data_IF_281850795598
#
_entry.id   IF_281850795598
#
_cell.length_a   1.000
_cell.length_b   1.000
_cell.length_c   1.000
_cell.angle_alpha   90.00
_cell.angle_beta   90.00
_cell.angle_gamma   90.00
#
_symmetry.space_group_name_H-M   'P 1'
#
loop_
_entity.id
_entity.type
_entity.pdbx_description
1 polymer ?
#
# COMPACT_ATOMS: atom_id res chain seq x y z
N UNK A 1 25.70 6.47 -27.12
CA UNK A 1 25.69 6.18 -25.30
C UNK A 1 25.85 7.49 -25.07
N UNK A 2 24.57 8.29 -24.70
CA UNK A 2 24.61 9.52 -24.78
C UNK A 2 23.85 9.85 -23.41
N UNK A 3 24.74 10.09 -22.36
CA UNK A 3 24.26 10.43 -20.96
C UNK A 3 23.92 12.02 -20.86
N UNK A 4 22.45 11.73 -20.79
CA UNK A 4 21.94 13.16 -20.54
C UNK A 4 22.23 14.29 -19.72
N UNK A 5 22.98 15.35 -19.83
CA UNK A 5 23.24 16.54 -19.41
C UNK A 5 22.33 17.44 -18.45
N UNK A 6 21.02 16.57 -18.20
CA UNK A 6 20.02 17.26 -17.06
C UNK A 6 20.41 16.65 -16.10
N UNK A 7 20.89 16.04 -15.33
CA UNK A 7 21.10 15.57 -13.72
C UNK A 7 22.11 16.45 -13.09
N UNK A 8 22.95 17.01 -13.99
CA UNK A 8 24.03 17.98 -13.11
C UNK A 8 23.88 19.28 -12.74
N UNK A 9 23.10 20.06 -13.62
CA UNK A 9 22.46 21.48 -13.12
C UNK A 9 21.85 21.57 -11.17
N UNK A 10 20.90 20.73 -11.26
CA UNK A 10 20.19 20.96 -10.20
C UNK A 10 21.29 20.79 -8.83
N UNK A 11 22.48 20.64 -8.81
CA UNK A 11 23.04 20.40 -7.55
C UNK A 11 23.96 21.30 -7.14
N UNK A 12 23.87 22.51 -8.14
CA UNK A 12 25.09 23.60 -7.89
C UNK A 12 24.45 24.68 -6.87
N UNK A 13 22.94 25.00 -6.91
CA UNK A 13 22.64 26.35 -6.63
C UNK A 13 22.08 26.37 -5.31
N UNK A 14 21.57 25.28 -4.37
CA UNK A 14 21.28 25.16 -2.81
C UNK A 14 22.45 25.29 -1.70
N UNK A 15 23.16 26.03 -2.10
CA UNK A 15 23.98 26.54 -0.70
C UNK A 15 23.41 27.80 -0.17
N UNK A 16 22.68 27.82 0.43
CA UNK A 16 22.83 29.43 1.41
C UNK A 16 21.81 28.94 2.65
N UNK A 17 22.60 29.02 3.91
CA UNK A 17 21.40 29.42 5.38
C UNK A 17 20.35 28.04 5.28
N UNK A 18 20.80 27.41 6.01
CA UNK A 18 20.42 26.56 7.09
C UNK A 18 20.61 26.91 8.65
N UNK A 19 20.10 28.31 9.06
CA UNK A 19 19.50 28.12 10.82
C UNK A 19 19.52 26.92 10.85
N UNK A 20 20.30 26.31 11.85
CA UNK A 20 20.35 25.26 12.59
C UNK A 20 19.81 25.43 13.75
N UNK A 21 18.19 25.58 13.62
CA UNK A 21 17.71 24.73 14.79
C UNK A 21 17.37 23.63 14.80
N UNK A 22 18.19 22.47 15.91
CA UNK A 22 18.81 21.16 15.50
C UNK A 22 17.26 20.31 15.74
N UNK A 23 16.91 20.13 14.41
CA UNK A 23 15.83 19.66 13.28
C UNK A 23 16.11 17.67 14.70
N UNK A 24 15.56 17.61 15.98
CA UNK A 24 16.16 16.16 15.83
C UNK A 24 15.51 15.66 14.74
N UNK A 25 17.07 14.56 14.42
CA UNK A 25 17.65 13.54 13.24
C UNK A 25 16.40 12.70 13.85
N UNK A 26 15.16 12.62 13.82
CA UNK A 26 14.40 11.36 14.03
C UNK A 26 15.12 10.05 13.43
N UNK A 27 15.36 9.41 14.02
CA UNK A 27 15.72 8.19 13.49
C UNK A 27 14.66 7.48 12.83
N UNK A 28 14.51 7.21 11.30
CA UNK A 28 13.53 6.35 10.82
C UNK A 28 14.06 5.13 10.99
N UNK A 29 14.92 4.42 11.17
CA UNK A 29 14.87 3.35 11.71
C UNK A 29 13.44 2.50 12.47
N UNK A 30 13.30 2.07 12.14
CA UNK A 30 12.38 0.86 13.28
C UNK A 30 12.73 -0.03 14.54
N UNK A 31 12.31 0.45 15.56
CA UNK A 31 12.25 -0.18 16.84
C UNK A 31 11.73 -1.84 17.11
N UNK A 32 11.48 -2.29 16.32
CA UNK A 32 11.16 -3.43 16.03
C UNK A 32 11.54 -4.39 14.78
N UNK A 33 11.67 -5.63 14.35
CA UNK A 33 12.38 -6.69 13.84
C UNK A 33 11.85 -6.41 12.26
N UNK A 34 10.52 -6.32 12.32
CA UNK A 34 9.42 -6.17 10.99
C UNK A 34 8.40 -5.14 10.70
N UNK A 35 8.53 -4.61 9.36
CA UNK A 35 6.98 -3.93 9.20
C UNK A 35 6.61 -4.79 8.14
N UNK A 36 5.29 -4.98 8.70
CA UNK A 36 4.38 -5.59 7.99
C UNK A 36 3.57 -4.99 6.42
N UNK A 37 3.02 -5.42 5.42
CA UNK A 37 1.92 -5.06 4.39
C UNK A 37 1.01 -5.66 3.99
N UNK A 38 -0.38 -5.94 3.92
CA UNK A 38 -1.18 -6.58 3.40
C UNK A 38 -2.23 -6.05 2.43
N UNK A 39 -2.81 -6.67 1.24
CA UNK A 39 -3.48 -5.94 0.28
C UNK A 39 -5.12 -7.09 0.47
N UNK A 40 -6.17 -6.35 -0.02
CA UNK A 40 -7.24 -6.83 0.45
C UNK A 40 -8.03 -6.30 -0.89
N UNK A 41 -9.22 -7.02 -1.27
CA UNK A 41 -10.34 -6.74 -2.00
C UNK A 41 -11.97 -6.36 -1.34
N UNK A 42 -12.55 -5.28 -1.86
CA UNK A 42 -13.96 -5.41 -1.15
C UNK A 42 -15.11 -6.73 -1.38
N UNK A 43 -16.23 -6.76 -0.55
CA UNK A 43 -16.82 -8.23 -1.04
C UNK A 43 -17.42 -8.50 -2.02
N UNK A 44 -17.11 -9.81 -2.78
CA UNK A 44 -16.78 -10.37 -4.11
C UNK A 44 -16.43 -9.99 -4.87
N UNK A 45 -15.95 -8.57 -4.63
CA UNK A 45 -14.73 -8.04 -6.31
C UNK A 45 -13.82 -8.15 -6.09
N UNK A 46 -13.06 -9.37 -6.69
CA UNK A 46 -11.72 -9.96 -6.18
C UNK A 46 -10.42 -9.26 -7.32
N UNK A 47 -9.70 -8.67 -6.67
CA UNK A 47 -8.38 -8.71 -7.09
C UNK A 47 -7.01 -9.25 -6.26
N UNK A 48 -5.59 -9.34 -7.38
CA UNK A 48 -4.83 -10.23 -7.22
C UNK A 48 -3.68 -9.48 -7.43
N UNK A 49 -2.79 -9.48 -6.19
CA UNK A 49 -1.42 -8.95 -6.48
C UNK A 49 0.14 -9.63 -6.89
N UNK A 50 0.62 -8.88 -8.00
CA UNK A 50 1.47 -10.19 -8.57
C UNK A 50 3.22 -9.82 -8.25
N UNK A 51 3.08 -8.47 -8.31
CA UNK A 51 4.34 -8.29 -7.79
C UNK A 51 4.36 -6.66 -6.95
N UNK A 52 5.39 -6.15 -6.46
CA UNK A 52 5.85 -5.33 -5.64
C UNK A 52 6.87 -4.73 -5.33
N UNK A 53 7.68 -3.92 -5.36
CA UNK A 53 8.47 -3.06 -4.76
C UNK A 53 8.45 -1.95 -3.84
N UNK A 54 9.54 -2.56 -2.82
CA UNK A 54 9.21 -1.50 -1.82
C UNK A 54 10.12 -1.11 -1.16
N UNK A 55 10.36 0.72 -0.46
CA UNK A 55 11.67 1.25 -0.70
C UNK A 55 11.37 1.51 0.85
N UNK A 56 12.44 0.88 1.72
CA UNK A 56 11.90 1.41 3.02
C UNK A 56 12.68 2.86 3.56
N UNK A 57 12.50 3.57 4.86
CA UNK A 57 13.45 4.83 5.43
C UNK A 57 14.82 4.32 5.43
N UNK A 58 15.24 2.95 5.54
CA UNK A 58 16.88 3.45 5.58
C UNK A 58 17.32 2.96 4.25
N UNK A 59 16.82 3.06 3.20
CA UNK A 59 17.34 3.38 1.57
C UNK A 59 17.19 1.83 1.59
N UNK A 60 16.60 0.48 2.21
CA UNK A 60 16.51 -1.10 1.53
C UNK A 60 15.39 -1.03 0.48
N UNK A 61 16.01 -1.23 -0.54
CA UNK A 61 15.07 -1.75 -1.20
C UNK A 61 14.91 -3.59 -1.88
N UNK A 62 13.37 -3.46 -1.88
CA UNK A 62 12.72 -5.11 -1.71
C UNK A 62 12.49 -5.28 -3.09
N UNK A 63 12.24 -6.24 -3.37
CA UNK A 63 11.59 -7.18 -4.83
C UNK A 63 11.03 -8.03 -4.24
N UNK A 64 9.55 -7.97 -4.25
CA UNK A 64 8.66 -9.22 -3.77
C UNK A 64 7.73 -9.81 -4.95
N UNK A 65 8.17 -11.12 -5.16
CA UNK A 65 8.13 -12.20 -6.23
C UNK A 65 6.49 -13.47 -5.98
N UNK A 66 6.99 -13.62 -4.38
CA UNK A 66 5.92 -14.01 -3.70
C UNK A 66 5.48 -13.37 -2.81
N UNK A 67 4.24 -13.38 -2.56
CA UNK A 67 3.18 -12.49 -2.02
C UNK A 67 2.40 -13.14 -0.86
N UNK A 68 2.15 -12.85 0.20
CA UNK A 68 0.60 -13.25 0.83
C UNK A 68 -0.61 -12.77 0.09
N UNK A 69 -1.71 -14.12 0.36
CA UNK A 69 -2.93 -13.99 -0.34
C UNK A 69 -3.49 -12.67 -0.39
N UNK A 70 -4.42 -12.23 -0.96
CA UNK A 70 -5.13 -10.95 -1.74
C UNK A 70 -6.15 -10.88 -0.62
N UNK A 71 -6.88 -10.64 0.23
CA UNK A 71 -8.12 -11.14 0.73
C UNK A 71 -8.81 -10.54 0.60
N UNK A 72 -10.24 -11.00 0.84
CA UNK A 72 -11.85 -10.38 0.73
C UNK A 72 -12.22 -9.81 1.76
N UNK A 73 -12.43 -8.82 1.97
CA UNK A 73 -13.34 -7.77 3.13
C UNK A 73 -14.71 -8.09 2.79
N UNK A 74 -15.25 -8.76 4.01
CA UNK A 74 -16.61 -9.27 3.59
C UNK A 74 -17.25 -7.90 4.36
N UNK A 75 -17.13 -7.19 4.91
CA UNK A 75 -17.55 -5.86 5.60
C UNK A 75 -17.31 -4.76 4.81
N UNK A 76 -16.64 -4.95 3.32
CA UNK A 76 -16.52 -3.83 2.31
C UNK A 76 -17.14 -4.04 1.23
N UNK A 77 -18.48 -3.57 1.58
CA UNK A 77 -19.62 -3.96 0.72
C UNK A 77 -20.33 -2.05 0.36
N UNK A 78 -20.42 -1.94 -1.03
CA UNK A 78 -20.51 -0.23 -1.23
C UNK A 78 -19.94 0.99 -0.69
N UNK A 79 -18.56 0.46 0.08
CA UNK A 79 -17.86 1.59 0.22
C UNK A 79 -16.96 0.58 1.34
N UNK A 80 -15.86 1.27 1.81
CA UNK A 80 -14.95 0.43 2.41
C UNK A 80 -15.36 0.57 4.28
N UNK A 81 -14.85 -0.95 4.48
CA UNK A 81 -15.58 -1.24 6.07
C UNK A 81 -14.10 -0.54 6.84
N UNK A 82 -14.62 0.51 8.48
CA UNK A 82 -14.14 0.51 9.01
C UNK A 82 -13.22 -0.37 9.69
N UNK A 83 -13.95 -1.49 9.66
CA UNK A 83 -12.77 -2.83 10.27
C UNK A 83 -12.52 -3.76 9.39
N UNK A 84 -10.87 -3.74 9.15
CA UNK A 84 -10.23 -4.63 8.58
C UNK A 84 -9.03 -5.18 9.19
N UNK A 85 -9.20 -6.60 9.46
CA UNK A 85 -7.82 -6.99 10.25
C UNK A 85 -7.99 -8.54 10.21
N UNK A 86 -6.98 -9.22 10.71
CA UNK A 86 -6.58 -10.83 10.31
C UNK A 86 -5.81 -11.30 9.35
N UNK A 87 -4.95 -10.84 8.24
CA UNK A 87 -4.48 -11.06 7.20
C UNK A 87 -3.10 -11.73 7.32
N UNK A 88 -2.65 -12.85 7.03
CA UNK A 88 -1.34 -13.16 7.38
C UNK A 88 -0.33 -12.50 6.47
N UNK A 89 0.37 -11.94 6.98
CA UNK A 89 1.65 -11.41 6.53
C UNK A 89 3.08 -12.12 6.35
N UNK A 90 3.26 -13.20 6.36
CA UNK A 90 4.18 -14.07 6.06
C UNK A 90 5.13 -14.09 5.52
N UNK A 91 4.69 -13.21 3.90
CA UNK A 91 6.04 -12.73 3.37
C UNK A 91 5.63 -11.51 3.03
N UNK A 92 5.14 -10.75 3.64
CA UNK A 92 4.38 -9.64 3.34
C UNK A 92 5.57 -8.52 4.28
N UNK A 93 6.64 -8.07 4.21
CA UNK A 93 7.54 -7.66 5.07
C UNK A 93 9.07 -7.05 5.04
N UNK A 94 9.10 -5.92 5.79
CA UNK A 94 10.29 -5.12 5.52
C UNK A 94 10.93 -5.01 6.69
N UNK A 95 12.50 -4.74 6.70
CA UNK A 95 12.59 -4.40 8.04
C UNK A 95 12.23 -2.89 8.85
N UNK A 96 11.98 -2.01 8.12
CA UNK A 96 12.23 -0.76 8.40
C UNK A 96 10.45 -0.53 7.84
N UNK A 97 9.91 0.99 8.00
CA UNK A 97 8.18 1.82 7.21
C UNK A 97 8.87 1.87 6.27
N UNK A 98 8.10 1.52 4.81
CA UNK A 98 8.25 2.13 3.59
C UNK A 98 8.60 3.53 3.70
N UNK A 99 8.71 4.26 2.39
CA UNK A 99 9.40 5.47 2.16
C UNK A 99 7.99 5.24 0.77
N UNK A 100 8.41 4.26 -0.03
CA UNK A 100 7.64 3.96 -1.13
C UNK A 100 7.15 2.62 -1.26
N UNK A 101 5.91 2.32 -2.26
CA UNK A 101 5.66 0.62 -2.42
C UNK A 101 4.95 1.18 -3.58
N UNK A 102 5.90 -0.09 -4.43
CA UNK A 102 5.10 0.52 -6.00
C UNK A 102 4.93 -1.51 -6.22
N UNK A 103 3.65 -1.36 -7.14
CA UNK A 103 2.51 -2.61 -6.99
C UNK A 103 1.91 -3.02 -8.31
N UNK A 104 2.84 -4.60 -8.78
CA UNK A 104 0.93 -4.58 -9.79
C UNK A 104 0.07 -5.31 -9.56
N UNK A 105 -0.95 -5.14 -9.95
CA UNK A 105 -2.49 -5.87 -9.88
C UNK A 105 -3.09 -5.96 -10.87
N UNK A 106 -3.84 -7.25 -10.66
CA UNK A 106 -5.45 -7.76 -11.33
C UNK A 106 -6.62 -6.99 -10.43
N UNK A 107 -7.50 -6.40 -11.19
CA UNK A 107 -8.63 -6.00 -10.98
C UNK A 107 -9.91 -7.17 -11.75
N UNK A 108 -10.29 -8.37 -11.24
CA UNK A 108 -11.28 -9.26 -12.02
C UNK A 108 -12.38 -8.61 -12.60
N UNK A 109 -12.72 -7.35 -11.39
CA UNK A 109 -14.46 -6.76 -11.94
C UNK A 109 -13.79 -6.01 -13.16
N UNK A 110 -12.44 -5.61 -13.62
CA UNK A 110 -12.07 -5.12 -14.35
C UNK A 110 -11.65 -5.74 -15.37
N UNK A 111 -11.04 -6.36 -15.02
CA UNK A 111 -10.30 -7.59 -16.19
C UNK A 111 -9.36 -6.88 -16.90
N UNK A 112 -8.56 -6.19 -15.66
CA UNK A 112 -7.35 -5.09 -16.18
C UNK A 112 -6.20 -4.95 -14.92
N UNK A 113 -5.19 -4.80 -15.80
CA UNK A 113 -4.16 -4.56 -15.09
C UNK A 113 -3.87 -3.52 -14.78
N UNK A 114 -3.20 -2.94 -13.31
CA UNK A 114 -3.31 -1.51 -12.72
C UNK A 114 -1.53 -1.80 -12.31
N UNK A 115 -0.83 -0.79 -12.53
CA UNK A 115 0.47 -0.41 -11.54
C UNK A 115 0.21 1.13 -10.85
N UNK A 116 0.40 0.65 -9.24
CA UNK A 116 0.29 1.49 -8.03
C UNK A 116 1.27 1.78 -7.95
N UNK A 117 1.68 3.29 -7.69
CA UNK A 117 2.60 3.69 -6.44
C UNK A 117 1.96 4.21 -5.15
N UNK A 118 2.32 3.71 -4.51
CA UNK A 118 2.16 4.84 -3.06
C UNK A 118 3.33 5.63 -2.57
N UNK A 119 3.48 6.61 -2.24
CA UNK A 119 4.46 7.33 -1.15
C UNK A 119 3.72 8.04 -0.48
N UNK A 120 4.84 7.87 1.14
CA UNK A 120 4.23 8.11 2.28
C UNK A 120 5.08 9.31 2.99
N UNK A 121 4.48 9.84 3.30
CA UNK A 121 4.78 11.51 4.46
C UNK A 121 5.36 11.15 5.74
N UNK A 122 6.47 12.37 5.97
CA UNK A 122 6.82 12.08 7.33
C UNK A 122 5.73 11.60 8.36
N UNK A 123 4.91 12.25 8.80
CA UNK A 123 3.95 12.34 9.45
C UNK A 123 3.26 10.71 9.88
N UNK A 124 3.41 9.70 8.98
CA UNK A 124 3.14 8.52 8.42
C UNK A 124 3.93 7.57 9.68
N UNK A 125 5.56 8.06 8.82
CA UNK A 125 6.43 7.60 9.84
C UNK A 125 6.33 7.86 11.35
N UNK A 126 6.09 8.61 11.74
CA UNK A 126 6.40 9.32 13.00
C UNK A 126 4.75 8.44 13.84
N UNK A 127 3.99 7.96 12.72
CA UNK A 127 2.89 7.33 13.41
C UNK A 127 3.22 5.68 13.53
N UNK A 128 4.22 5.50 12.95
CA UNK A 128 4.50 3.82 12.84
C UNK A 128 5.67 3.83 13.56
N UNK A 129 6.49 4.86 14.49
CA UNK A 129 7.71 5.05 15.22
C UNK A 129 7.50 4.76 16.27
N UNK A 130 6.22 5.92 16.55
CA UNK A 130 6.16 6.24 17.88
C UNK A 130 5.26 4.95 18.55
N UNK A 131 5.65 4.23 19.86
CA UNK A 131 5.12 3.59 20.60
C UNK A 131 3.76 3.92 21.17
N UNK A 132 2.52 3.09 21.06
CA UNK A 132 1.22 3.34 22.05
C UNK A 132 1.51 2.20 22.82
N UNK A 133 -0.02 2.33 23.94
CA UNK A 133 -0.38 1.38 25.05
C UNK A 133 -0.86 0.10 24.48
N UNK A 134 -0.55 -1.03 24.84
CA UNK A 134 -1.21 -2.24 24.04
C UNK A 134 -2.25 -2.52 24.20
N UNK A 135 -3.11 -3.18 23.33
CA UNK A 135 -4.25 -3.58 23.69
C UNK A 135 -4.62 -4.32 24.96
N UNK A 136 -5.36 -4.07 25.99
CA UNK A 136 -5.43 -5.16 27.37
C UNK A 136 -4.75 -4.42 28.36
N UNK A 137 -3.83 -3.58 28.30
CA UNK A 137 -3.13 -2.53 29.37
C UNK A 137 -1.80 -3.19 29.82
N UNK A 138 -1.04 -4.18 29.05
CA UNK A 138 0.15 -3.99 29.52
C UNK A 138 1.44 -3.51 29.71
N UNK A 139 2.39 -3.79 29.77
CA UNK A 139 3.49 -2.96 29.90
C UNK A 139 4.33 -2.49 28.64
N UNK A 140 4.17 -3.56 27.31
CA UNK A 140 4.92 -3.69 26.42
C UNK A 140 4.66 -2.67 25.06
N UNK A 141 6.04 -1.68 24.82
CA UNK A 141 5.34 -1.18 24.08
C UNK A 141 5.26 -1.79 22.57
N UNK A 142 4.08 -1.00 21.90
CA UNK A 142 3.21 -1.59 21.19
C UNK A 142 3.42 -0.47 19.58
N UNK A 143 3.70 -0.95 18.96
CA UNK A 143 4.03 0.03 17.59
C UNK A 143 2.24 -0.20 16.16
N UNK A 144 2.55 0.69 15.39
CA UNK A 144 1.47 0.50 14.29
C UNK A 144 2.80 -0.03 13.24
N UNK A 145 2.69 -1.50 12.97
CA UNK A 145 3.31 -2.49 11.94
C UNK A 145 2.96 -2.97 10.89
N UNK A 146 1.72 -2.76 10.50
CA UNK A 146 0.83 -3.74 9.85
C UNK A 146 0.01 -2.28 8.87
N UNK A 147 0.29 -2.13 7.41
CA UNK A 147 0.01 -1.26 6.30
C UNK A 147 -1.15 -2.35 5.47
N UNK A 148 -2.51 -1.62 6.16
CA UNK A 148 -2.99 -2.39 5.36
C UNK A 148 -4.09 -1.72 3.66
N UNK A 149 -4.08 -2.36 2.70
CA UNK A 149 -3.82 -1.88 1.50
C UNK A 149 -5.27 -2.03 0.51
N UNK A 150 -6.21 -1.44 -0.01
CA UNK A 150 -7.71 -1.80 0.07
C UNK A 150 -7.39 -2.04 -1.85
N UNK A 151 -8.04 -2.82 -2.63
CA UNK A 151 -8.06 -2.54 -4.20
C UNK A 151 -9.24 -3.01 -4.50
N UNK A 152 -9.53 -1.79 -5.31
CA UNK A 152 -11.03 -1.56 -5.19
C UNK A 152 -11.06 -1.31 -7.14
N UNK A 153 -12.15 -1.63 -7.72
CA UNK A 153 -12.86 -1.20 -8.83
C UNK A 153 -12.14 -0.22 -9.75
N UNK A 154 -12.12 0.37 -10.44
CA UNK A 154 -11.67 1.34 -11.55
C UNK A 154 -10.47 1.80 -11.13
N UNK A 155 -9.27 0.80 -10.19
CA UNK A 155 -7.81 1.55 -9.82
C UNK A 155 -8.25 2.57 -8.30
N UNK A 156 -8.96 2.09 -7.76
CA UNK A 156 -8.80 3.09 -6.83
C UNK A 156 -8.31 2.19 -5.50
N UNK A 157 -8.06 2.63 -4.83
CA UNK A 157 -6.99 2.59 -3.42
C UNK A 157 -7.21 3.41 -2.14
N UNK A 158 -7.52 2.74 -1.22
CA UNK A 158 -7.36 2.88 0.43
C UNK A 158 -6.24 2.11 0.95
N UNK A 159 -6.18 3.29 2.11
CA UNK A 159 -4.78 2.72 2.91
C UNK A 159 -4.91 3.51 4.27
N UNK A 160 -4.80 2.17 5.21
CA UNK A 160 -4.68 2.31 6.40
C UNK A 160 -3.57 1.72 7.08
N UNK A 161 -3.47 2.44 8.51
CA UNK A 161 -2.33 1.42 9.79
C UNK A 161 -3.61 0.55 10.57
N UNK A 162 -3.08 -0.48 10.50
CA UNK A 162 -3.93 -1.12 11.69
C UNK A 162 -3.45 -1.11 12.63
N UNK A 163 -4.88 -0.81 13.83
CA UNK A 163 -4.63 -0.96 15.02
C UNK A 163 -5.54 -1.70 16.09
N UNK A 164 -5.29 -2.48 16.54
CA UNK A 164 -5.92 -4.16 16.84
C UNK A 164 -6.86 -3.83 18.33
N UNK A 165 -6.53 -2.43 18.70
CA UNK A 165 -7.92 -2.18 19.67
C UNK A 165 -8.68 -1.06 19.64
N UNK A 166 -8.54 -0.34 18.05
CA UNK A 166 -9.54 0.70 17.88
C UNK A 166 -9.73 0.60 16.52
N UNK A 167 -10.78 1.34 15.89
CA UNK A 167 -10.85 1.75 14.25
C UNK A 167 -9.33 1.53 13.42
N UNK A 168 -9.00 1.36 12.80
CA UNK A 168 -8.06 1.62 11.62
C UNK A 168 -7.85 2.68 11.42
N UNK A 169 -6.19 3.27 11.41
CA UNK A 169 -6.17 4.79 11.03
C UNK A 169 -6.14 5.12 9.00
N UNK A 170 -7.68 5.48 9.27
CA UNK A 170 -7.34 5.51 7.44
C UNK A 170 -6.34 6.92 7.22
N UNK A 171 -5.02 6.46 6.17
CA UNK A 171 -4.68 7.53 5.55
C UNK A 171 -4.71 8.36 4.75
N UNK A 172 -4.76 9.94 4.50
CA UNK A 172 -5.21 10.80 3.75
C UNK A 172 -5.03 11.63 2.88
N UNK A 173 -5.02 11.97 2.25
CA UNK A 173 -4.08 12.88 0.68
C UNK A 173 -3.19 13.81 1.52
N UNK A 174 -3.09 14.13 2.64
CA UNK A 174 -2.23 15.24 3.22
C UNK A 174 -1.08 13.54 3.70
N UNK A 175 -1.39 13.00 3.93
CA UNK A 175 -0.42 11.78 4.32
C UNK A 175 0.36 10.83 3.59
N UNK A 176 -0.30 10.80 2.15
CA UNK A 176 -0.02 9.58 1.36
C UNK A 176 -0.22 10.00 0.27
N UNK A 177 0.30 9.80 -0.99
CA UNK A 177 0.41 10.29 -2.27
C UNK A 177 -0.20 8.61 -3.06
N UNK A 178 -0.68 8.30 -3.66
CA UNK A 178 -1.10 7.63 -4.16
C UNK A 178 -1.64 7.87 -6.04
N UNK A 179 -0.56 6.87 -6.75
CA UNK A 179 -1.23 6.88 -8.67
C UNK A 179 -0.87 5.57 -9.04
N UNK A 180 -2.22 5.37 -9.48
CA UNK A 180 -2.75 4.32 -10.09
C UNK A 180 -2.35 4.58 -11.65
N UNK A 181 -1.93 3.75 -12.77
CA UNK A 181 -2.12 3.88 -13.95
C UNK A 181 -2.44 2.33 -14.46
N UNK A 182 -2.78 2.05 -15.84
CA UNK A 182 -3.11 1.07 -16.49
C UNK A 182 -2.86 1.24 -17.80
N UNK A 183 -2.71 -0.12 -18.79
CA UNK A 183 -2.10 -0.03 -19.89
C UNK A 183 -1.29 0.41 -20.79
N UNK A 184 -0.88 1.13 -21.15
CA UNK A 184 0.46 1.61 -22.13
C UNK A 184 0.90 2.68 -21.51
N UNK A 185 0.88 3.20 -20.19
CA UNK A 185 0.81 4.40 -19.31
C UNK A 185 2.06 3.42 -17.85
N UNK A 186 1.70 2.20 -17.71
CA UNK A 186 2.40 1.33 -17.07
C UNK A 186 4.36 1.23 -17.22
N UNK A 187 5.04 1.09 -16.67
CA UNK A 187 6.13 0.86 -16.62
C UNK A 187 6.80 -1.06 -16.50
N UNK A 188 6.33 -0.45 -15.47
CA UNK A 188 6.69 -1.77 -14.41
C UNK A 188 5.77 -3.15 -14.66
N UNK A 189 4.47 -3.12 -14.97
CA UNK A 189 3.35 -4.01 -15.06
C UNK A 189 3.19 -5.07 -16.30
N UNK A 190 3.72 -4.60 -17.49
CA UNK A 190 3.29 -4.79 -18.58
C UNK A 190 3.92 -6.31 -18.71
N UNK A 191 2.92 -7.25 -18.94
CA UNK A 191 3.00 -8.82 -18.82
C UNK A 191 2.79 -9.94 -17.80
N UNK A 192 2.86 -8.79 -16.79
CA UNK A 192 2.70 -9.33 -15.31
C UNK A 192 1.33 -9.50 -14.67
N UNK A 193 0.44 -9.71 -15.08
CA UNK A 193 -0.80 -10.39 -15.05
C UNK A 193 -0.86 -12.06 -14.72
N UNK A 194 -1.92 -11.82 -13.27
CA UNK A 194 -2.00 -13.51 -12.89
C UNK A 194 -2.86 -14.15 -13.99
N UNK A 195 -3.47 -13.41 -14.82
CA UNK A 195 -4.73 -13.58 -15.67
C UNK A 195 -4.05 -13.87 -17.57
N UNK A 196 -3.24 -14.86 -17.30
CA UNK A 196 -2.44 -15.47 -18.72
C UNK A 196 -3.87 -15.90 -19.60
N UNK A 197 -4.67 -16.14 -18.83
CA UNK A 197 -5.30 -16.95 -20.02
C UNK A 197 -7.06 -16.41 -20.05
N UNK A 198 -7.00 -14.90 -19.87
CA UNK A 198 -8.10 -13.82 -19.93
C UNK A 198 -8.82 -14.15 -18.15
N UNK A 199 -9.66 -12.94 -18.10
CA UNK A 199 -10.46 -13.05 -16.83
C UNK A 199 -11.87 -13.53 -16.99
N UNK A 200 -12.33 -14.45 -15.76
CA UNK A 200 -13.66 -15.32 -15.61
C UNK A 200 -13.84 -14.58 -13.90
N UNK A 201 -15.27 -14.34 -13.69
CA UNK A 201 -16.02 -13.98 -12.34
C UNK A 201 -16.46 -15.32 -11.76
N UNK A 202 -15.60 -15.81 -10.42
CA UNK A 202 -15.80 -16.57 -9.67
C UNK A 202 -17.83 -16.12 -9.29
N UNK A 203 -18.36 -17.91 -9.28
CA UNK A 203 -19.71 -17.18 -8.58
C UNK A 203 -20.23 -16.20 -8.10
N UNK A 204 -19.64 -16.24 -7.12
CA UNK A 204 -20.19 -15.84 -6.06
C UNK A 204 -20.18 -14.03 -6.37
N UNK A 205 -18.96 -13.50 -7.44
CA UNK A 205 -18.85 -12.34 -8.17
C UNK A 205 -20.26 -12.05 -8.99
N UNK A 206 -20.33 -13.56 -9.54
CA UNK A 206 -21.64 -12.91 -10.37
C UNK A 206 -23.10 -12.79 -9.78
N UNK A 207 -23.16 -13.31 -8.66
CA UNK A 207 -24.04 -13.31 -8.16
C UNK A 207 -24.73 -12.29 -7.29
N UNK A 208 -22.78 -11.40 -7.03
CA UNK A 208 -23.19 -10.13 -6.12
C UNK A 208 -23.66 -9.20 -7.55
N UNK A 209 -23.04 -8.97 -8.64
CA UNK A 209 -23.45 -7.90 -9.08
C UNK A 209 -24.69 -8.30 -10.77
N UNK A 210 -25.17 -9.39 -9.90
CA UNK A 210 -26.24 -9.93 -10.98
C UNK A 210 -27.13 -8.67 -11.06
N UNK A 211 -27.64 -7.78 -10.26
CA UNK A 211 -28.97 -7.01 -10.29
C UNK A 211 -27.93 -5.43 -10.23
N UNK A 212 -26.96 -5.54 -10.24
CA UNK A 212 -26.39 -3.76 -9.91
C UNK A 212 -25.78 -3.32 -11.16
N UNK A 213 -25.15 -2.01 -11.33
CA UNK A 213 -24.48 -1.24 -11.82
C UNK A 213 -23.05 -0.35 -11.42
N UNK A 214 -22.21 -1.00 -12.02
CA UNK A 214 -20.84 -0.63 -12.18
C UNK A 214 -21.03 0.92 -12.08
N UNK A 215 -20.07 1.23 -11.10
CA UNK A 215 -18.64 0.59 -10.25
C UNK A 215 -19.11 -0.28 -8.99
N UNK A 216 -20.04 -0.65 -8.86
CA UNK A 216 -20.68 -1.35 -7.58
C UNK A 216 -20.04 -0.70 -6.03
N UNK A 217 -19.81 0.15 -6.04
CA UNK A 217 -19.50 0.91 -4.71
C UNK A 217 -19.07 2.51 -5.19
N UNK A 218 -18.68 3.32 -3.79
CA UNK A 218 -18.23 4.69 -3.42
C UNK A 218 -16.91 4.16 -2.91
N UNK A 219 -15.82 4.08 -3.31
CA UNK A 219 -14.56 3.93 -2.87
C UNK A 219 -13.37 4.57 -2.61
#
# INVERSE_FOLDING_TARGET
MEFNIKLLFVITSMVLNFNAAAKEKISLLAPYDEWYFNFFYPNSLPAEVTYVELLDTDGIYYQFRTLASTNASPGSVGQWSEKVSGMSSVFNKAKNPPMSIHFCWDSVIDKKVYETWITLAGDVWKLMLTPYSPPGGGSEKYYLRYLLIGLAPEGKIGVWLEKPDKPNIRLTDKQILIETVSGEKMEMCNGRSAYKHGYSYPESTKNFIKDKKYPYGNW
#
